data_IF_282197084564
#
_entry.id   IF_282197084564
#
_cell.length_a   1.000
_cell.length_b   1.000
_cell.length_c   1.000
_cell.angle_alpha   90.00
_cell.angle_beta   90.00
_cell.angle_gamma   90.00
#
_symmetry.space_group_name_H-M   'P 1'
#
loop_
_entity.id
_entity.type
_entity.pdbx_description
1 polymer ?
#
# COMPACT_ATOMS: atom_id res chain seq x y z
N UNK A 1 -10.19 26.55 30.69
CA UNK A 1 -11.30 25.74 29.94
C UNK A 1 -10.18 25.15 28.49
N UNK A 2 -10.56 23.92 28.93
CA UNK A 2 -9.90 22.94 27.65
C UNK A 2 -10.68 22.76 26.53
N UNK A 3 -10.14 23.00 25.19
CA UNK A 3 -10.51 23.22 23.98
C UNK A 3 -11.07 21.96 23.57
N UNK A 4 -12.65 21.31 24.02
CA UNK A 4 -13.05 20.04 23.38
C UNK A 4 -13.26 19.81 21.98
N UNK A 5 -12.47 21.04 21.03
CA UNK A 5 -12.29 20.53 19.43
C UNK A 5 -11.52 19.27 19.15
N UNK A 6 -10.51 18.96 20.10
CA UNK A 6 -10.21 17.69 19.60
C UNK A 6 -10.51 16.48 20.39
N UNK A 7 -11.63 15.98 20.45
CA UNK A 7 -12.54 15.57 20.50
C UNK A 7 -12.83 14.46 19.70
N UNK A 8 -11.36 13.74 19.60
CA UNK A 8 -11.37 11.78 19.02
C UNK A 8 -12.20 11.94 17.95
N UNK A 9 -11.37 12.95 16.89
CA UNK A 9 -12.46 12.74 15.38
C UNK A 9 -12.13 11.05 14.96
N UNK A 10 -13.51 10.60 14.38
CA UNK A 10 -13.82 9.30 14.20
C UNK A 10 -13.12 9.22 12.82
N UNK A 11 -11.65 8.20 13.15
CA UNK A 11 -11.16 7.80 11.38
C UNK A 11 -12.36 7.68 10.69
N UNK A 12 -12.54 8.64 9.55
CA UNK A 12 -13.12 8.33 7.77
C UNK A 12 -13.33 6.97 7.75
N UNK A 13 -14.39 7.01 7.40
CA UNK A 13 -14.17 4.78 6.81
C UNK A 13 -13.80 4.72 5.65
N UNK A 14 -13.00 5.99 5.21
CA UNK A 14 -12.57 6.02 3.26
C UNK A 14 -10.96 5.18 3.65
N UNK A 15 -10.51 5.95 5.07
CA UNK A 15 -9.25 5.96 5.50
C UNK A 15 -8.87 4.42 6.07
N UNK A 16 -10.10 4.02 6.59
CA UNK A 16 -10.01 2.22 7.60
C UNK A 16 -9.82 1.45 5.75
N UNK A 17 -10.89 2.15 5.05
CA UNK A 17 -11.27 1.14 3.86
C UNK A 17 -9.69 1.00 2.71
N UNK A 18 -8.88 2.59 2.73
CA UNK A 18 -7.32 2.54 2.27
C UNK A 18 -6.80 1.29 3.20
N UNK A 19 -7.01 1.62 4.57
CA UNK A 19 -5.49 0.92 5.28
C UNK A 19 -6.11 -0.76 4.92
N UNK A 20 -7.08 -1.20 5.01
CA UNK A 20 -7.76 -2.63 4.67
C UNK A 20 -7.13 -3.03 3.14
N UNK A 21 -6.63 -2.19 1.74
CA UNK A 21 -6.34 -2.16 0.81
C UNK A 21 -4.72 -2.28 0.73
N UNK A 22 -4.29 -1.32 1.66
CA UNK A 22 -2.90 -1.71 1.97
C UNK A 22 -2.60 -2.99 2.13
N UNK A 23 -3.29 -3.22 3.93
CA UNK A 23 -2.88 -4.88 4.09
C UNK A 23 -3.05 -5.33 3.15
N UNK A 24 -4.18 -5.82 2.37
CA UNK A 24 -4.40 -7.02 1.09
C UNK A 24 -3.13 -6.59 -0.14
N UNK A 25 -2.53 -5.75 -0.53
CA UNK A 25 -1.75 -5.32 -1.28
C UNK A 25 -0.62 -5.93 -0.56
N UNK A 26 0.06 -5.46 0.63
CA UNK A 26 0.96 -5.63 1.17
C UNK A 26 0.98 -7.39 1.45
N UNK A 27 0.21 -8.44 1.49
CA UNK A 27 0.09 -9.70 1.68
C UNK A 27 0.03 -9.90 0.28
N UNK A 28 -0.40 -10.16 -0.54
CA UNK A 28 -0.46 -10.36 -2.23
C UNK A 28 1.09 -9.79 -2.39
N UNK A 29 1.93 -9.28 -1.73
CA UNK A 29 3.03 -8.67 -1.99
C UNK A 29 4.42 -9.78 -1.52
N UNK A 30 3.90 -10.12 -0.22
CA UNK A 30 4.71 -10.63 0.51
C UNK A 30 4.65 -12.18 0.25
N UNK A 31 3.12 -12.70 -0.28
CA UNK A 31 2.82 -13.86 -0.98
C UNK A 31 3.59 -14.50 -1.75
N UNK A 32 3.75 -13.41 -2.80
CA UNK A 32 4.33 -13.67 -4.39
C UNK A 32 5.58 -13.73 -3.75
N UNK A 33 6.18 -12.84 -3.48
CA UNK A 33 7.64 -12.94 -3.27
C UNK A 33 8.11 -13.93 -2.78
N UNK A 34 7.47 -14.74 -1.46
CA UNK A 34 7.75 -15.95 -0.92
C UNK A 34 7.60 -17.34 -1.96
N UNK A 35 6.41 -17.14 -2.87
CA UNK A 35 6.03 -18.22 -3.57
C UNK A 35 6.95 -18.36 -4.91
N UNK A 36 7.45 -16.88 -5.09
CA UNK A 36 8.31 -17.03 -6.30
C UNK A 36 10.04 -17.22 -6.17
N UNK A 37 9.68 -17.08 -4.72
CA UNK A 37 11.65 -17.53 -4.34
C UNK A 37 12.32 -18.49 -5.06
N UNK A 38 11.65 -19.60 -5.38
CA UNK A 38 12.11 -20.92 -6.30
C UNK A 38 12.78 -20.71 -7.33
N UNK A 39 12.86 -19.53 -7.77
CA UNK A 39 13.19 -19.66 -9.29
C UNK A 39 15.03 -19.54 -9.44
N UNK A 40 15.41 -20.03 -10.46
CA UNK A 40 16.75 -20.09 -10.35
C UNK A 40 17.47 -19.04 -10.98
N UNK A 41 16.94 -17.74 -11.50
CA UNK A 41 17.73 -16.77 -12.16
C UNK A 41 17.85 -15.74 -10.76
N UNK A 42 18.36 -15.44 -10.86
CA UNK A 42 19.12 -13.98 -10.12
C UNK A 42 18.72 -12.98 -9.94
N UNK A 43 17.77 -12.82 -11.03
CA UNK A 43 16.69 -11.66 -11.06
C UNK A 43 15.46 -11.34 -10.47
N UNK A 44 14.87 -12.66 -10.87
CA UNK A 44 13.94 -12.79 -10.33
C UNK A 44 14.02 -13.34 -8.58
N UNK A 45 15.01 -13.24 -7.79
CA UNK A 45 15.70 -13.89 -6.72
C UNK A 45 15.31 -12.33 -5.95
N UNK A 46 16.07 -11.60 -6.58
CA UNK A 46 16.08 -9.97 -6.40
C UNK A 46 14.97 -9.32 -6.21
N UNK A 47 14.28 -9.43 -7.45
CA UNK A 47 12.39 -8.94 -7.63
C UNK A 47 11.89 -9.61 -6.33
N UNK A 48 11.81 -10.70 -6.11
CA UNK A 48 11.15 -11.24 -4.87
C UNK A 48 11.55 -10.70 -3.49
N UNK A 49 12.71 -10.92 -3.10
CA UNK A 49 13.13 -10.27 -1.61
C UNK A 49 12.32 -8.91 -1.91
N UNK A 50 12.50 -7.66 -2.86
CA UNK A 50 12.12 -6.70 -2.96
C UNK A 50 10.49 -6.73 -3.08
N UNK A 51 10.13 -7.16 -3.41
CA UNK A 51 8.29 -7.26 -3.00
C UNK A 51 7.96 -7.90 -1.75
N UNK A 52 8.83 -8.87 -0.78
CA UNK A 52 8.74 -9.07 0.42
C UNK A 52 8.96 -7.42 1.10
N UNK A 53 10.19 -6.89 1.15
CA UNK A 53 10.38 -5.94 1.70
C UNK A 53 9.53 -4.76 1.58
N UNK A 54 8.89 -4.78 0.42
CA UNK A 54 7.72 -3.28 0.37
C UNK A 54 6.82 -3.50 0.78
N UNK A 55 6.41 -5.24 0.98
CA UNK A 55 5.11 -5.63 1.30
C UNK A 55 5.32 -5.50 2.82
N UNK A 56 6.20 -5.75 3.70
CA UNK A 56 6.35 -5.01 4.96
C UNK A 56 6.46 -4.03 5.08
N UNK A 57 6.95 -2.81 4.17
CA UNK A 57 6.75 -1.36 4.15
C UNK A 57 5.18 -1.15 4.18
N UNK A 58 4.93 -1.68 3.45
CA UNK A 58 3.29 -1.84 3.25
C UNK A 58 2.68 -1.93 4.44
N UNK A 59 2.55 -2.78 5.31
CA UNK A 59 2.62 -3.33 6.75
C UNK A 59 2.47 -1.77 7.47
N UNK A 60 3.73 -1.01 7.63
CA UNK A 60 4.38 -0.36 8.22
C UNK A 60 3.33 0.87 8.15
N UNK A 61 3.10 1.49 6.82
CA UNK A 61 2.75 2.55 6.24
C UNK A 61 1.34 2.30 6.84
N UNK A 62 0.49 1.25 6.06
CA UNK A 62 -0.51 1.33 6.83
C UNK A 62 -1.19 1.76 7.86
N UNK A 63 -0.12 0.89 8.86
CA UNK A 63 -0.28 1.27 10.54
C UNK A 63 -0.69 2.54 10.83
N UNK A 64 0.47 3.02 10.25
CA UNK A 64 0.65 4.70 10.65
C UNK A 64 -0.79 5.73 10.01
N UNK A 65 -1.59 5.02 9.09
CA UNK A 65 -2.55 5.90 8.89
C UNK A 65 -3.63 5.85 9.92
N UNK A 66 -3.40 5.60 11.14
CA UNK A 66 -4.33 5.89 12.36
C UNK A 66 -4.51 7.60 12.59
N UNK A 67 -3.29 7.71 12.59
CA UNK A 67 -3.21 9.56 12.66
C UNK A 67 -3.69 10.40 11.92
N UNK A 68 -4.08 11.42 12.01
CA UNK A 68 -3.94 12.52 11.07
C UNK A 68 -2.90 13.36 10.38
N UNK A 69 -2.26 12.94 9.87
CA UNK A 69 -0.93 13.63 9.46
C UNK A 69 0.14 13.83 7.81
N UNK A 70 -0.57 14.91 7.10
CA UNK A 70 -0.03 14.87 5.96
C UNK A 70 0.80 14.24 5.05
N UNK A 71 2.13 13.85 5.66
CA UNK A 71 3.44 13.25 5.38
C UNK A 71 2.91 11.64 5.39
N UNK A 72 1.93 11.22 6.16
CA UNK A 72 1.31 9.69 6.09
C UNK A 72 1.01 9.62 4.93
N UNK A 73 -0.22 10.56 4.64
CA UNK A 73 -1.04 10.20 3.57
C UNK A 73 0.45 10.41 2.45
N UNK A 74 0.92 11.34 2.12
CA UNK A 74 2.10 11.34 0.94
C UNK A 74 2.67 10.14 0.70
N UNK A 75 3.18 9.17 2.42
CA UNK A 75 3.95 8.02 2.32
C UNK A 75 3.15 7.07 1.69
N UNK A 76 1.80 6.78 2.01
CA UNK A 76 1.34 6.02 1.86
C UNK A 76 0.85 6.08 -0.17
N UNK A 77 0.73 7.10 -0.54
CA UNK A 77 0.74 7.59 -1.99
C UNK A 77 2.04 7.08 -2.92
N UNK A 78 2.81 7.65 -2.06
CA UNK A 78 4.27 7.02 -3.11
C UNK A 78 5.01 5.71 -2.80
N UNK A 79 4.25 5.27 -1.67
CA UNK A 79 4.27 3.76 -1.48
C UNK A 79 3.53 2.75 -2.35
N UNK A 80 2.22 3.19 -2.70
CA UNK A 80 1.49 2.37 -3.41
C UNK A 80 1.56 2.77 -5.34
N UNK A 81 2.74 4.06 -5.16
CA UNK A 81 3.17 4.05 -6.75
C UNK A 81 4.28 2.98 -7.00
N UNK A 82 5.51 3.19 -5.97
CA UNK A 82 5.97 1.61 -5.94
C UNK A 82 5.47 0.39 -5.89
N UNK A 83 4.83 0.15 -5.21
CA UNK A 83 4.05 -1.04 -5.22
C UNK A 83 3.10 -1.32 -7.43
N UNK A 84 2.81 -0.45 -7.54
CA UNK A 84 2.68 -0.32 -9.29
C UNK A 84 3.58 -0.73 -10.01
N UNK A 85 4.78 0.22 -9.80
CA UNK A 85 6.28 0.04 -10.58
C UNK A 85 6.33 -1.68 -10.47
N UNK A 86 6.65 -2.32 -9.23
CA UNK A 86 6.84 -3.58 -8.44
C UNK A 86 5.85 -4.41 -9.65
N UNK A 87 4.80 -4.31 -9.42
CA UNK A 87 3.93 -5.54 -10.11
C UNK A 87 3.96 -5.31 -11.71
N UNK A 88 4.38 -3.94 -12.26
CA UNK A 88 4.93 -4.25 -13.50
C UNK A 88 6.08 -4.66 -14.05
N UNK A 89 7.44 -4.65 -13.41
CA UNK A 89 8.21 -5.05 -13.34
C UNK A 89 7.66 -7.06 -13.22
N UNK A 90 7.08 -7.39 -12.15
CA UNK A 90 7.12 -9.09 -11.89
C UNK A 90 5.76 -9.43 -13.53
N UNK A 91 4.60 -8.22 -14.21
CA UNK A 91 4.40 -9.04 -15.44
C UNK A 91 5.43 -9.29 -16.22
N UNK A 92 6.47 -8.71 -16.62
CA UNK A 92 7.31 -8.34 -17.30
C UNK A 92 8.00 -9.56 -17.49
N UNK A 93 8.49 -10.22 -15.96
CA UNK A 93 9.26 -11.46 -15.81
C UNK A 93 8.61 -12.70 -15.71
N UNK A 94 7.43 -12.40 -15.37
CA UNK A 94 6.53 -14.02 -15.12
C UNK A 94 5.52 -13.68 -15.94
N UNK A 95 4.98 -12.71 -16.30
CA UNK A 95 3.40 -12.67 -17.87
C UNK A 95 2.42 -13.57 -16.80
N UNK A 96 2.25 -13.46 -15.68
CA UNK A 96 1.15 -14.03 -15.04
C UNK A 96 0.03 -13.17 -14.02
N UNK A 97 -1.04 -13.36 -14.65
CA UNK A 97 -2.51 -12.58 -14.34
C UNK A 97 -2.78 -12.00 -12.64
N UNK A 98 -2.28 -12.86 -12.13
CA UNK A 98 -2.24 -12.30 -10.57
C UNK A 98 -1.06 -11.10 -10.63
N UNK A 99 -0.86 -10.02 -11.52
CA UNK A 99 -0.59 -8.53 -11.72
C UNK A 99 -2.23 -7.80 -11.30
N UNK A 100 -3.25 -8.08 -12.03
CA UNK A 100 -4.00 -7.06 -12.44
C UNK A 100 -4.61 -6.47 -10.84
N UNK A 101 -4.99 -7.84 -9.53
CA UNK A 101 -4.95 -7.69 -8.67
C UNK A 101 -3.89 -6.59 -8.03
N UNK A 102 -2.75 -6.51 -8.01
CA UNK A 102 -1.49 -6.15 -7.30
C UNK A 102 -1.48 -4.84 -8.03
N UNK A 103 -2.17 -4.59 -9.29
CA UNK A 103 -2.08 -3.07 -9.83
C UNK A 103 -3.06 -2.22 -9.24
N UNK A 104 -4.36 -2.99 -9.69
CA UNK A 104 -5.75 -1.95 -9.41
C UNK A 104 -5.54 -1.49 -7.68
N UNK A 105 -5.20 -2.63 -6.58
CA UNK A 105 -5.49 -2.19 -5.09
C UNK A 105 -4.91 -0.92 -5.20
N UNK A 106 -3.45 -0.91 -5.33
CA UNK A 106 -2.61 0.39 -5.07
C UNK A 106 -3.34 2.02 -5.83
N UNK A 107 -4.19 1.71 -7.07
CA UNK A 107 -4.59 2.55 -7.87
C UNK A 107 -6.18 3.10 -7.44
N UNK A 108 -6.36 2.01 -6.34
CA UNK A 108 -8.26 2.38 -5.78
C UNK A 108 -6.86 3.14 -4.24
N UNK A 109 -6.37 2.96 -4.00
CA UNK A 109 -5.35 3.32 -2.62
C UNK A 109 -5.21 4.85 -3.25
N UNK A 110 -4.91 4.93 -3.87
CA UNK A 110 -4.05 6.82 -4.77
C UNK A 110 -5.71 7.49 -4.84
N UNK A 111 -6.70 6.64 -5.36
CA UNK A 111 -7.66 7.52 -5.66
C UNK A 111 -8.63 7.97 -4.66
N UNK A 112 -8.48 6.95 -3.86
CA UNK A 112 -9.31 7.14 -2.48
C UNK A 112 -8.84 8.38 -1.02
N UNK A 113 -7.00 7.93 -1.64
CA UNK A 113 -7.06 8.94 -0.32
C UNK A 113 -6.85 10.44 -1.35
N UNK A 114 -7.16 10.66 -2.30
CA UNK A 114 -7.33 11.65 -3.12
C UNK A 114 -8.50 12.33 -3.13
N UNK A 115 -9.56 11.69 -2.63
CA UNK A 115 -10.68 12.49 -2.35
C UNK A 115 -10.82 13.41 -1.09
N UNK A 116 -12.20 14.26 -0.96
CA UNK A 116 -11.94 15.19 -0.36
C UNK A 116 -11.90 15.08 1.14
N UNK A 117 -13.51 13.93 1.45
CA UNK A 117 -12.71 13.43 2.58
C UNK A 117 -11.82 12.65 3.54
N UNK A 118 -10.91 12.55 2.89
CA UNK A 118 -9.37 11.63 3.31
C UNK A 118 -8.51 13.08 3.29
N UNK A 119 -8.56 13.58 2.46
CA UNK A 119 -7.44 14.98 2.33
C UNK A 119 -8.42 15.96 3.42
N UNK A 120 -9.06 15.60 3.94
CA UNK A 120 -9.50 16.97 4.94
C UNK A 120 -9.47 16.11 6.61
N UNK A 121 -9.06 14.81 6.53
CA UNK A 121 -8.49 13.78 7.43
C UNK A 121 -6.89 13.99 7.67
N UNK A 122 -6.19 14.40 6.73
CA UNK A 122 -4.39 14.15 6.69
C UNK A 122 -4.33 15.70 6.55
N UNK A 123 -5.32 16.96 6.86
CA UNK A 123 -4.63 18.28 6.81
C UNK A 123 -4.07 18.68 8.48
#
# INVERSE_FOLDING_TARGET
MPSNQEARAKKPPTVTFVQILIYLAAMFNVFNGVYSFGSAEMVKKIICIVMVVFGFAALYVASRLNTPDTSRRSAAIVLSGILILLRIVEFAVWHNIGFLLGVILPIIVIWRLNNSEAKAWFR
#
